data_IF_876299130407
#
_entry.id   IF_876299130407
#
_cell.length_a   1.000
_cell.length_b   1.000
_cell.length_c   1.000
_cell.angle_alpha   90.00
_cell.angle_beta   90.00
_cell.angle_gamma   90.00
#
_symmetry.space_group_name_H-M   'P 1'
#
loop_
_entity.id
_entity.type
_entity.pdbx_description
1 polymer ?
#
# COMPACT_ATOMS: atom_id res chain seq x y z
N UNK A 1 -6.37 14.40 22.36
CA UNK A 1 -5.39 13.62 23.09
C UNK A 1 -5.31 12.76 21.93
N UNK A 2 -4.29 12.25 21.05
CA UNK A 2 -4.00 11.18 20.24
C UNK A 2 -3.89 9.27 20.58
N UNK A 3 -5.01 8.72 20.29
CA UNK A 3 -5.31 7.76 20.78
C UNK A 3 -4.05 6.83 20.33
N UNK A 4 -3.02 6.23 21.06
CA UNK A 4 -1.87 5.41 20.86
C UNK A 4 -2.21 4.27 19.92
N UNK A 5 -1.74 4.12 18.97
CA UNK A 5 -2.24 3.07 17.76
C UNK A 5 -1.18 1.69 18.65
N UNK A 6 -1.90 0.93 18.24
CA UNK A 6 -0.81 -0.58 18.74
C UNK A 6 0.26 -0.71 17.78
N UNK A 7 0.86 -1.35 18.25
CA UNK A 7 1.86 -1.80 17.28
C UNK A 7 1.62 -2.86 16.53
N UNK A 8 2.21 -3.34 15.13
CA UNK A 8 1.57 -3.90 13.94
C UNK A 8 1.97 -5.74 14.72
N UNK A 9 2.95 -5.62 15.15
CA UNK A 9 3.59 -7.14 15.81
C UNK A 9 2.63 -7.32 16.79
N UNK A 10 2.28 -6.63 17.90
CA UNK A 10 1.04 -7.07 18.83
C UNK A 10 0.07 -7.33 18.24
N UNK A 11 -0.51 -6.85 17.22
CA UNK A 11 -2.16 -6.97 16.42
C UNK A 11 -2.17 -8.42 15.49
N UNK A 12 -0.75 -8.83 14.79
CA UNK A 12 -0.52 -9.83 13.96
C UNK A 12 -0.26 -11.10 14.92
N UNK A 13 0.02 -10.92 16.42
CA UNK A 13 0.06 -11.96 17.34
C UNK A 13 -0.84 -12.12 18.06
N UNK A 14 -2.09 -11.30 18.11
CA UNK A 14 -3.57 -11.25 18.80
C UNK A 14 -4.38 -11.95 17.57
N UNK A 15 -4.11 -12.14 16.60
CA UNK A 15 -4.55 -12.52 15.26
C UNK A 15 -4.36 -13.55 14.83
N UNK A 16 -2.99 -14.21 14.84
CA UNK A 16 -2.51 -15.29 14.83
C UNK A 16 -2.52 -16.33 16.48
N UNK A 17 -3.07 -15.94 17.18
CA UNK A 17 -3.96 -16.53 18.56
C UNK A 17 -5.55 -16.87 18.26
N UNK A 18 -5.78 -15.54 17.69
CA UNK A 18 -7.50 -16.09 17.34
C UNK A 18 -7.78 -17.15 16.44
N UNK A 19 -6.56 -17.04 15.36
CA UNK A 19 -7.05 -18.00 13.88
C UNK A 19 -6.44 -19.41 14.35
N UNK A 20 -5.55 -19.64 15.64
CA UNK A 20 -5.41 -21.17 15.80
C UNK A 20 -6.67 -21.35 17.27
N UNK A 21 -7.43 -20.40 17.58
CA UNK A 21 -8.78 -21.24 18.35
C UNK A 21 -10.07 -20.93 17.35
N UNK A 22 -10.83 -20.31 16.92
CA UNK A 22 -11.65 -19.67 15.98
C UNK A 22 -11.26 -20.51 14.79
N UNK A 23 -12.07 -21.27 13.67
CA UNK A 23 -11.90 -21.85 12.34
C UNK A 23 -12.66 -21.09 11.48
N UNK A 24 -13.66 -19.74 12.00
CA UNK A 24 -14.45 -18.90 11.25
C UNK A 24 -12.97 -17.77 10.87
N UNK A 25 -12.53 -17.36 12.25
CA UNK A 25 -11.53 -16.78 12.14
C UNK A 25 -10.65 -16.60 10.63
N UNK A 26 -10.31 -18.00 11.18
CA UNK A 26 -8.59 -18.92 10.24
C UNK A 26 -9.12 -18.34 8.82
N UNK A 27 -10.53 -19.04 8.46
CA UNK A 27 -11.38 -19.00 7.11
C UNK A 27 -11.31 -17.37 6.86
N UNK A 28 -11.39 -16.94 7.16
CA UNK A 28 -11.93 -14.89 6.96
C UNK A 28 -10.27 -14.47 6.55
N UNK A 29 -9.50 -15.04 7.97
CA UNK A 29 -7.83 -14.57 7.38
C UNK A 29 -7.04 -14.79 6.21
N UNK A 30 -7.47 -15.89 5.82
CA UNK A 30 -7.02 -17.08 4.70
C UNK A 30 -7.77 -16.85 3.36
N UNK A 31 -9.06 -15.82 3.50
CA UNK A 31 -9.29 -14.99 2.13
C UNK A 31 -9.16 -14.04 1.97
N UNK A 32 -8.74 -13.08 3.28
CA UNK A 32 -8.25 -11.84 3.06
C UNK A 32 -6.96 -12.02 2.34
N UNK A 33 -5.80 -12.61 2.70
CA UNK A 33 -5.07 -13.07 2.16
C UNK A 33 -4.84 -13.03 0.56
N UNK A 34 -5.33 -14.54 0.59
CA UNK A 34 -5.84 -14.78 -0.99
C UNK A 34 -6.24 -13.77 -1.96
N UNK A 35 -7.08 -13.18 -1.08
CA UNK A 35 -7.36 -12.08 -2.32
C UNK A 35 -6.51 -10.71 -2.47
N UNK A 36 -5.71 -10.72 -1.49
CA UNK A 36 -4.98 -9.65 -1.56
C UNK A 36 -3.31 -9.74 -2.14
N UNK A 37 -3.62 -11.42 -2.47
CA UNK A 37 -1.76 -11.32 -3.40
C UNK A 37 -2.54 -11.88 -4.60
N UNK A 38 -3.69 -12.12 -5.09
CA UNK A 38 -4.34 -13.29 -6.02
C UNK A 38 -5.71 -12.28 -6.54
N UNK A 39 -5.86 -12.34 -8.24
CA UNK A 39 -6.94 -11.52 -8.72
C UNK A 39 -7.64 -12.80 -9.90
N UNK A 40 -9.16 -12.75 -10.03
CA UNK A 40 -9.85 -13.34 -10.52
C UNK A 40 -10.11 -14.92 -10.14
N UNK A 41 -10.33 -15.36 -8.82
CA UNK A 41 -10.53 -16.68 -8.36
C UNK A 41 -12.00 -17.17 -8.39
N UNK A 42 -12.32 -17.70 -8.93
CA UNK A 42 -13.54 -18.45 -8.54
C UNK A 42 -13.74 -18.76 -7.61
N UNK A 43 -15.22 -19.21 -6.44
CA UNK A 43 -15.74 -19.59 -5.40
C UNK A 43 -14.67 -20.89 -5.53
N UNK A 44 -14.97 -21.91 -6.03
CA UNK A 44 -14.51 -23.44 -5.64
C UNK A 44 -12.90 -23.10 -5.82
N UNK A 45 -11.88 -21.99 -6.45
CA UNK A 45 -10.50 -21.97 -5.97
C UNK A 45 -10.81 -21.39 -5.09
N UNK A 46 -11.39 -20.41 -4.53
CA UNK A 46 -11.07 -19.61 -3.17
C UNK A 46 -11.55 -21.05 -2.24
N UNK A 47 -12.11 -21.49 -2.27
CA UNK A 47 -12.71 -22.81 -1.27
C UNK A 47 -11.10 -23.61 -1.40
N UNK A 48 -10.90 -24.12 -2.34
CA UNK A 48 -10.18 -25.18 -2.16
C UNK A 48 -8.85 -25.28 -1.87
N UNK A 49 -8.42 -23.38 -1.63
CA UNK A 49 -6.82 -23.10 -1.09
C UNK A 49 -7.77 -22.81 0.15
N UNK A 50 -8.44 -22.53 0.70
CA UNK A 50 -8.83 -21.96 2.12
C UNK A 50 -8.61 -23.70 2.90
N UNK A 51 -9.40 -24.61 1.62
CA UNK A 51 -9.06 -26.05 2.33
C UNK A 51 -7.86 -26.67 2.14
N UNK A 52 -7.10 -26.11 1.22
CA UNK A 52 -5.29 -26.84 2.03
C UNK A 52 -4.69 -26.27 2.96
N UNK A 53 -5.01 -25.25 3.31
CA UNK A 53 -4.22 -24.61 4.93
C UNK A 53 -5.51 -24.77 5.81
N UNK A 54 -6.78 -25.09 5.78
CA UNK A 54 -7.33 -25.72 7.03
C UNK A 54 -7.96 -27.01 7.26
N UNK A 55 -7.64 -27.67 6.31
CA UNK A 55 -7.98 -29.03 6.36
C UNK A 55 -9.43 -29.03 4.79
N UNK A 56 -9.57 -30.44 4.99
CA UNK A 56 -10.95 -30.56 3.92
C UNK A 56 -12.05 -30.20 4.45
N UNK A 57 -13.32 -29.40 4.35
CA UNK A 57 -14.70 -29.32 4.45
C UNK A 57 -14.35 -28.07 6.15
N UNK A 58 -13.64 -27.10 6.29
CA UNK A 58 -13.11 -26.28 6.87
C UNK A 58 -14.60 -25.39 6.82
N UNK A 59 -14.71 -25.71 5.88
CA UNK A 59 -16.63 -24.51 5.68
C UNK A 59 -17.76 -25.20 5.82
N UNK A 60 -17.58 -26.93 6.53
CA UNK A 60 -18.43 -27.34 6.78
C UNK A 60 -18.99 -28.58 5.36
N UNK A 61 -19.62 -29.84 5.76
CA UNK A 61 -19.79 -30.62 4.71
C UNK A 61 -21.27 -30.38 3.92
N UNK A 62 -22.48 -29.56 4.39
CA UNK A 62 -23.37 -29.88 3.81
C UNK A 62 -23.95 -28.20 4.08
N UNK A 63 -23.51 -27.17 4.57
CA UNK A 63 -23.89 -25.86 4.29
C UNK A 63 -22.64 -24.90 3.90
N UNK A 64 -21.40 -25.60 3.67
CA UNK A 64 -20.73 -25.13 2.95
C UNK A 64 -20.70 -23.59 2.08
N UNK A 65 -21.45 -23.49 1.14
CA UNK A 65 -22.19 -22.23 0.43
C UNK A 65 -22.07 -21.34 1.03
N UNK A 66 -23.57 -21.48 2.45
CA UNK A 66 -24.21 -20.83 3.32
C UNK A 66 -22.86 -20.01 4.04
N UNK A 67 -21.90 -20.84 4.51
CA UNK A 67 -21.04 -20.46 5.33
C UNK A 67 -19.80 -19.56 4.47
N UNK A 68 -19.70 -19.98 3.52
CA UNK A 68 -18.73 -19.15 2.51
C UNK A 68 -19.13 -17.97 2.37
N UNK A 69 -20.45 -17.58 1.85
CA UNK A 69 -21.18 -16.39 1.61
C UNK A 69 -21.12 -15.80 3.00
N UNK A 70 -21.13 -16.06 3.96
CA UNK A 70 -21.17 -15.69 5.14
C UNK A 70 -19.56 -14.61 5.61
N UNK A 71 -18.39 -15.57 5.14
CA UNK A 71 -17.36 -15.24 5.51
C UNK A 71 -17.12 -14.20 4.25
N UNK A 72 -17.47 -14.24 3.19
CA UNK A 72 -17.01 -13.62 2.16
C UNK A 72 -17.99 -12.12 2.06
N UNK A 73 -19.06 -12.05 3.28
CA UNK A 73 -19.64 -10.58 3.65
C UNK A 73 -18.59 -10.26 4.37
N UNK A 74 -17.73 -10.91 5.55
CA UNK A 74 -16.97 -10.09 6.11
C UNK A 74 -16.10 -9.61 5.61
N UNK A 75 -15.20 -10.41 4.89
CA UNK A 75 -14.16 -10.16 3.92
C UNK A 75 -14.07 -8.78 2.89
N UNK A 76 -15.63 -8.76 2.65
CA UNK A 76 -15.98 -7.52 1.64
C UNK A 76 -15.79 -6.48 2.62
N UNK A 77 -16.69 -6.56 3.70
CA UNK A 77 -16.82 -5.30 4.74
C UNK A 77 -15.01 -5.02 5.72
N UNK A 78 -14.37 -5.80 5.75
CA UNK A 78 -13.53 -5.45 5.96
C UNK A 78 -12.22 -5.09 4.81
N UNK A 79 -12.24 -5.34 3.65
CA UNK A 79 -11.78 -4.47 2.31
C UNK A 79 -12.17 -2.94 2.16
N UNK A 80 -13.82 -3.08 2.44
CA UNK A 80 -14.14 -1.66 2.11
C UNK A 80 -13.85 -0.73 3.12
N UNK A 81 -13.62 -1.34 4.65
CA UNK A 81 -12.70 -0.56 5.87
C UNK A 81 -11.46 0.48 5.37
N UNK A 82 -11.19 -0.91 4.51
CA UNK A 82 -9.84 -0.42 4.26
C UNK A 82 -9.47 0.41 3.02
N UNK A 83 -10.63 0.74 2.04
CA UNK A 83 -10.73 1.47 1.55
C UNK A 83 -10.36 1.22 -0.46
N UNK A 84 -10.65 -0.57 0.05
CA UNK A 84 -10.83 -1.45 -1.13
C UNK A 84 -12.44 -1.67 -1.93
N UNK A 85 -12.73 -2.21 -2.78
CA UNK A 85 -13.83 -3.03 -3.21
C UNK A 85 -13.67 -4.23 -3.60
N UNK A 86 -14.06 -4.95 -2.82
CA UNK A 86 -14.46 -6.46 -3.71
C UNK A 86 -15.01 -6.73 -4.30
N UNK A 87 -15.01 -6.68 -5.97
CA UNK A 87 -15.74 -7.10 -6.71
C UNK A 87 -15.81 -8.53 -7.71
N UNK A 88 -16.35 -8.89 -8.57
CA UNK A 88 -16.79 -10.25 -9.41
C UNK A 88 -16.52 -9.78 -10.98
N UNK A 89 -15.91 -9.99 -11.42
CA UNK A 89 -15.68 -10.55 -12.51
C UNK A 89 -16.58 -11.40 -13.15
N UNK A 90 -17.64 -11.04 -14.11
CA UNK A 90 -18.78 -11.61 -14.99
C UNK A 90 -17.99 -12.55 -16.45
N UNK A 91 -16.89 -11.84 -16.80
CA UNK A 91 -16.27 -11.98 -17.87
C UNK A 91 -16.03 -13.75 -18.42
N UNK A 92 -16.57 -14.53 -19.80
CA UNK A 92 -15.57 -15.61 -19.72
C UNK A 92 -14.22 -15.50 -19.64
N UNK A 93 -13.66 -14.54 -19.99
CA UNK A 93 -12.27 -14.53 -20.12
C UNK A 93 -11.92 -14.82 -19.11
N UNK A 94 -11.90 -14.38 -17.84
CA UNK A 94 -11.39 -14.09 -16.53
C UNK A 94 -12.25 -13.91 -15.26
N UNK A 95 -13.12 -14.93 -15.61
CA UNK A 95 -14.10 -14.92 -13.70
C UNK A 95 -13.50 -15.14 -13.02
N UNK A 96 -13.97 -14.28 -11.80
CA UNK A 96 -13.82 -14.41 -10.44
C UNK A 96 -13.78 -13.15 -9.36
N UNK A 97 -13.35 -12.98 -8.31
CA UNK A 97 -13.57 -12.16 -7.24
C UNK A 97 -11.65 -11.34 -7.30
N UNK A 98 -11.89 -10.26 -7.55
CA UNK A 98 -10.77 -9.11 -7.64
C UNK A 98 -11.14 -8.00 -6.26
N UNK A 99 -9.92 -7.47 -6.40
CA UNK A 99 -9.94 -6.46 -5.45
C UNK A 99 -9.66 -4.58 -6.52
N UNK A 100 -10.57 -3.84 -6.35
CA UNK A 100 -10.27 -2.89 -6.97
C UNK A 100 -10.15 -1.80 -5.64
N UNK A 101 -9.81 -0.19 -5.70
CA UNK A 101 -9.20 0.45 -5.16
C UNK A 101 -8.23 1.03 -4.81
N UNK A 102 -8.10 2.17 -3.50
CA UNK A 102 -6.47 2.78 -3.58
C UNK A 102 -6.79 2.69 -1.66
N UNK A 103 -5.99 1.81 -0.90
CA UNK A 103 -5.65 2.06 0.47
C UNK A 103 -5.84 3.19 0.68
N UNK A 104 -7.47 2.87 1.91
CA UNK A 104 -7.53 4.35 2.46
C UNK A 104 -6.68 4.93 3.20
N UNK A 105 -6.05 6.15 2.54
CA UNK A 105 -5.09 7.01 3.60
C UNK A 105 -5.58 7.53 4.57
N UNK A 106 -4.69 7.34 5.75
CA UNK A 106 -5.19 8.01 7.34
C UNK A 106 -5.35 9.85 7.19
N UNK A 107 -6.87 9.88 7.77
CA UNK A 107 -7.30 10.94 7.65
C UNK A 107 -6.40 12.28 7.45
N UNK A 108 -4.87 11.90 8.29
CA UNK A 108 -3.81 12.93 8.59
C UNK A 108 -2.75 12.94 7.36
N UNK A 109 -2.52 12.01 6.49
CA UNK A 109 -2.06 11.97 5.45
C UNK A 109 -3.06 12.40 4.20
N UNK A 110 -4.45 12.39 4.26
CA UNK A 110 -5.35 12.49 3.13
C UNK A 110 -5.24 14.43 3.29
N UNK A 111 -5.20 14.79 4.71
CA UNK A 111 -5.18 16.13 5.03
C UNK A 111 -3.34 16.77 4.61
N UNK A 112 -2.58 16.28 4.82
CA UNK A 112 -1.33 16.57 4.39
C UNK A 112 -1.36 16.65 2.64
N UNK A 113 -1.59 15.67 2.13
CA UNK A 113 -1.39 15.33 0.94
C UNK A 113 -2.68 16.61 0.21
N UNK A 114 -3.76 17.07 0.94
CA UNK A 114 -4.46 18.07 0.61
C UNK A 114 -3.94 19.60 0.51
N UNK A 115 -2.89 20.06 1.79
CA UNK A 115 -2.88 21.06 1.80
C UNK A 115 -1.59 21.31 0.81
N UNK A 116 -0.50 20.02 0.93
CA UNK A 116 0.48 20.24 -0.15
C UNK A 116 -0.01 20.47 -1.75
N UNK A 117 -1.23 19.64 -2.04
CA UNK A 117 -1.71 19.86 -3.41
C UNK A 117 -2.63 21.23 -3.57
N UNK A 118 -3.16 21.92 -2.34
CA UNK A 118 -3.47 23.44 -2.52
C UNK A 118 -2.58 24.09 -2.69
N UNK A 119 -1.16 24.21 -1.96
CA UNK A 119 -0.17 24.89 -2.17
C UNK A 119 0.92 24.84 -3.50
N UNK A 120 0.11 24.01 -4.64
CA UNK A 120 0.73 24.21 -5.86
C UNK A 120 -0.31 25.14 -7.18
N UNK A 121 0.51 26.29 -7.07
CA UNK A 121 0.29 27.37 -8.16
C UNK A 121 -0.04 26.73 -9.00
N UNK A 122 -1.67 27.66 -9.46
CA UNK A 122 -2.00 26.71 -10.86
C UNK A 122 -1.51 27.29 -12.34
N UNK A 123 -0.63 28.47 -11.91
CA UNK A 123 0.40 29.04 -13.19
C UNK A 123 1.47 27.52 -13.06
N UNK A 124 2.24 27.21 -12.34
CA UNK A 124 3.00 25.97 -12.28
C UNK A 124 2.41 25.51 -12.91
N UNK A 125 1.14 24.66 -12.71
CA UNK A 125 0.84 23.72 -13.27
C UNK A 125 0.88 24.00 -15.12
N UNK A 126 0.43 25.32 -15.43
CA UNK A 126 -0.23 25.74 -16.80
C UNK A 126 1.46 25.65 -17.73
N UNK A 127 2.69 26.47 -17.09
CA UNK A 127 4.02 26.27 -17.43
C UNK A 127 4.31 24.81 -17.60
N UNK A 128 4.12 24.29 -16.34
CA UNK A 128 4.58 21.95 -16.57
C UNK A 128 3.61 21.52 -17.99
N UNK A 129 2.56 21.76 -18.03
CA UNK A 129 1.93 21.64 -19.20
C UNK A 129 2.25 21.81 -20.36
N UNK A 130 3.11 23.00 -20.42
CA UNK A 130 3.88 23.60 -22.15
C UNK A 130 4.98 22.92 -22.06
N UNK A 131 5.82 22.37 -21.11
CA UNK A 131 7.05 22.37 -21.47
C UNK A 131 6.56 20.63 -22.13
N UNK A 132 7.99 20.46 -23.17
CA UNK A 132 7.56 19.19 -23.82
C UNK A 132 8.59 18.21 -22.57
N UNK A 133 8.67 17.08 -22.85
CA UNK A 133 9.16 16.09 -22.11
C UNK A 133 10.71 16.00 -21.58
N UNK A 134 11.52 16.55 -22.63
CA UNK A 134 12.87 16.92 -22.15
C UNK A 134 13.23 18.00 -21.88
N UNK A 135 12.33 18.80 -21.59
CA UNK A 135 12.49 20.19 -20.63
C UNK A 135 11.90 19.84 -19.20
N UNK A 136 10.94 19.01 -19.10
CA UNK A 136 10.32 18.63 -17.89
C UNK A 136 11.51 17.65 -17.20
N UNK A 137 12.06 16.90 -17.82
CA UNK A 137 12.99 16.15 -17.05
C UNK A 137 14.97 16.95 -17.14
N UNK A 138 15.43 17.47 -17.81
CA UNK A 138 16.28 18.76 -17.39
C UNK A 138 15.60 19.53 -16.25
N UNK A 139 14.43 20.05 -15.57
CA UNK A 139 14.27 21.17 -14.96
C UNK A 139 14.27 20.08 -13.68
N UNK A 140 13.69 19.06 -13.64
CA UNK A 140 13.74 17.72 -12.40
C UNK A 140 14.79 17.68 -12.26
N UNK A 141 15.95 17.23 -13.24
CA UNK A 141 17.56 16.81 -12.76
C UNK A 141 17.68 18.34 -12.39
N UNK A 142 17.75 19.50 -12.66
CA UNK A 142 18.44 20.92 -12.03
C UNK A 142 17.92 21.34 -10.79
N UNK A 143 16.72 20.66 -10.52
CA UNK A 143 16.10 20.76 -8.89
C UNK A 143 17.50 20.06 -8.11
N UNK A 144 16.73 18.94 -8.59
CA UNK A 144 17.70 17.67 -7.70
C UNK A 144 19.29 18.12 -7.31
N UNK A 145 19.80 19.00 -8.77
CA UNK A 145 21.47 18.96 -8.86
C UNK A 145 21.77 20.48 -7.79
N UNK A 146 20.74 21.35 -7.62
CA UNK A 146 20.27 22.33 -6.88
C UNK A 146 20.53 21.93 -4.75
N UNK A 147 19.17 20.98 -4.36
CA UNK A 147 19.52 20.38 -3.58
C UNK A 147 20.65 19.35 -3.30
N UNK A 148 21.67 19.06 -4.09
CA UNK A 148 22.91 18.47 -3.68
C UNK A 148 23.82 19.35 -3.57
N UNK A 149 23.85 20.59 -4.07
CA UNK A 149 24.83 22.19 -3.69
C UNK A 149 24.64 22.23 -2.53
N UNK A 150 22.85 22.64 -2.05
CA UNK A 150 22.98 23.04 -1.22
C UNK A 150 23.10 22.22 0.11
N UNK A 151 22.71 20.81 0.26
CA UNK A 151 23.82 19.67 1.34
C UNK A 151 24.92 20.01 1.14
N UNK A 152 26.06 19.98 -0.53
CA UNK A 152 27.44 19.94 -0.33
C UNK A 152 28.11 21.20 0.57
N UNK A 153 26.99 22.50 0.44
CA UNK A 153 27.52 23.59 1.24
C UNK A 153 27.21 23.76 2.40
N UNK A 154 26.47 22.86 2.95
CA UNK A 154 26.28 22.86 4.59
C UNK A 154 27.28 21.82 5.13
N UNK A 155 27.76 20.65 4.52
CA UNK A 155 28.57 20.06 4.79
C UNK A 155 29.74 20.58 5.14
N UNK A 156 30.50 21.23 3.90
CA UNK A 156 31.37 22.31 3.98
C UNK A 156 31.57 23.15 5.45
N UNK A 157 30.61 23.75 5.62
CA UNK A 157 30.12 24.85 6.50
C UNK A 157 30.43 23.86 7.67
N UNK A 158 29.56 22.84 7.96
CA UNK A 158 30.42 22.22 9.35
C UNK A 158 31.86 21.66 8.93
N UNK A 159 32.59 21.23 8.11
CA UNK A 159 33.87 20.80 7.88
C UNK A 159 34.49 21.68 6.59
N UNK A 160 35.05 23.02 7.48
CA UNK A 160 35.80 23.41 6.38
C UNK A 160 36.86 22.94 5.80
N UNK A 161 37.50 22.27 5.81
CA UNK A 161 38.66 21.50 5.56
C UNK A 161 38.22 20.74 4.21
N UNK A 162 36.84 20.56 3.97
CA UNK A 162 36.83 19.39 3.13
C UNK A 162 36.85 20.77 1.68
N UNK A 163 37.20 19.90 0.50
CA UNK A 163 37.07 20.28 -0.70
C UNK A 163 35.79 20.23 -1.34
N UNK A 164 35.61 21.41 -2.51
CA UNK A 164 34.47 21.06 -2.61
C UNK A 164 33.53 19.70 -3.76
N UNK A 165 34.70 19.31 -4.44
CA UNK A 165 34.82 17.67 -4.85
C UNK A 165 33.77 16.61 -3.51
N UNK A 166 34.78 16.75 -2.67
CA UNK A 166 34.82 15.49 -1.50
C UNK A 166 32.78 15.87 -1.11
N UNK A 167 32.52 17.00 -0.54
CA UNK A 167 31.79 17.64 -0.20
C UNK A 167 30.51 17.08 -1.13
N UNK A 168 30.60 17.47 -2.25
CA UNK A 168 29.38 17.02 -3.20
C UNK A 168 29.78 15.51 -3.02
N UNK A 169 30.65 14.54 -3.17
CA UNK A 169 30.83 13.44 -2.99
C UNK A 169 29.99 12.21 -2.01
N UNK A 170 29.75 13.60 -1.01
CA UNK A 170 29.40 12.71 0.38
C UNK A 170 27.70 12.75 0.11
N UNK A 171 27.31 14.30 -0.41
CA UNK A 171 26.32 14.47 -0.54
C UNK A 171 25.73 13.24 -0.98
N UNK A 172 25.89 13.12 -2.04
CA UNK A 172 25.70 12.17 -3.50
C UNK A 172 25.52 10.86 -2.13
N UNK A 173 26.06 10.38 -1.83
CA UNK A 173 26.82 9.08 -0.78
C UNK A 173 25.30 9.37 -0.07
N UNK A 174 24.85 10.35 0.61
CA UNK A 174 23.98 10.51 1.09
C UNK A 174 22.57 10.75 0.90
N UNK A 175 22.12 10.89 -0.33
CA UNK A 175 21.03 10.59 -1.31
C UNK A 175 21.23 9.78 -1.42
N UNK A 176 21.71 8.59 -1.83
CA UNK A 176 21.60 7.35 -2.20
C UNK A 176 21.77 5.77 -0.90
N UNK A 177 21.83 6.21 -0.02
CA UNK A 177 21.99 5.52 1.70
C UNK A 177 20.54 5.42 2.08
N UNK A 178 20.03 6.07 1.74
CA UNK A 178 18.12 5.93 2.39
C UNK A 178 17.69 4.58 1.44
#
# INVERSE_FOLDING_TARGET
MSKATLPPAIKDTILHDAMKRDITTARRAHLLEILWNERYLSRSQLIARVELRLGKHCFGISAWEDTFYRDMRFVKQAMEAAGYQLLYNRMKEQPGYYLEGQPALRSEIQQVLKSSAADVDQRQIDIYRKLSFAERFHQGCSISDTDRKVVAYRIRQDNPKLSVREANHIALQRAYSQ
#
